data_IF_939597567433
#
_entry.id   IF_939597567433
#
_cell.length_a   1.000
_cell.length_b   1.000
_cell.length_c   1.000
_cell.angle_alpha   90.00
_cell.angle_beta   90.00
_cell.angle_gamma   90.00
#
_symmetry.space_group_name_H-M   'P 1'
#
loop_
_entity.id
_entity.type
_entity.pdbx_description
1 polymer ?
#
# COMPACT_ATOMS: atom_id res chain seq x y z
N UNK A 1 -21.54 -8.81 9.54
CA UNK A 1 -19.71 -8.45 9.70
C UNK A 1 -19.83 -8.89 11.33
N UNK A 2 -18.74 -9.47 11.57
CA UNK A 2 -18.17 -9.56 13.31
C UNK A 2 -17.76 -8.08 13.61
N UNK A 3 -18.23 -7.47 14.71
CA UNK A 3 -17.19 -6.45 15.14
C UNK A 3 -15.50 -6.61 15.51
N UNK A 4 -15.41 -7.77 15.69
CA UNK A 4 -14.30 -8.02 16.29
C UNK A 4 -13.12 -8.09 14.74
N UNK A 5 -13.39 -8.08 13.24
CA UNK A 5 -12.95 -7.95 12.36
C UNK A 5 -12.14 -6.42 11.95
N UNK A 6 -12.84 -5.26 13.18
CA UNK A 6 -12.36 -4.04 12.98
C UNK A 6 -11.44 -3.50 13.89
N UNK A 7 -11.39 -4.59 14.99
CA UNK A 7 -10.36 -4.38 16.03
C UNK A 7 -8.82 -5.01 15.51
N UNK A 8 -9.35 -5.93 14.44
CA UNK A 8 -7.67 -5.99 13.85
C UNK A 8 -6.77 -4.98 13.28
N UNK A 9 -5.29 -5.38 13.66
CA UNK A 9 -4.27 -4.37 13.59
C UNK A 9 -4.22 -4.28 11.95
N UNK A 10 -4.34 -2.85 11.58
CA UNK A 10 -4.02 -2.45 9.57
C UNK A 10 -2.72 -3.40 9.03
N UNK A 11 -2.66 -4.25 8.27
CA UNK A 11 -1.77 -4.99 7.95
C UNK A 11 -0.67 -4.00 6.90
N UNK A 12 -1.80 -3.31 6.05
CA UNK A 12 -0.54 -2.38 5.21
C UNK A 12 -2.32 -1.59 4.33
N UNK A 13 -1.60 -0.21 4.19
CA UNK A 13 -2.75 0.90 3.00
C UNK A 13 -1.99 1.03 1.66
N UNK A 14 -2.46 0.49 0.97
CA UNK A 14 -2.49 0.59 -0.73
C UNK A 14 -2.99 1.63 -1.01
N UNK A 15 -2.69 2.31 -2.67
CA UNK A 15 -3.49 2.78 -3.60
C UNK A 15 -4.08 1.77 -4.63
N UNK A 16 -5.27 1.38 -4.84
CA UNK A 16 -6.05 0.20 -5.74
C UNK A 16 -6.90 0.96 -6.61
N UNK A 17 -6.48 0.27 -7.83
CA UNK A 17 -6.84 0.92 -9.38
C UNK A 17 -8.46 1.09 -9.18
N UNK A 18 -8.98 2.06 -9.75
CA UNK A 18 -10.18 2.44 -9.58
C UNK A 18 -10.86 1.21 -10.27
N UNK A 19 -12.04 0.74 -9.64
CA UNK A 19 -12.91 -0.24 -9.78
C UNK A 19 -12.46 -1.64 -9.82
N UNK A 20 -11.33 -1.80 -9.36
CA UNK A 20 -10.41 -2.79 -8.51
C UNK A 20 -11.56 -3.88 -7.63
N UNK A 21 -12.30 -3.10 -6.58
CA UNK A 21 -12.85 -4.15 -5.92
C UNK A 21 -14.07 -4.61 -6.26
N UNK A 22 -14.50 -4.14 -7.33
CA UNK A 22 -15.41 -4.73 -7.37
C UNK A 22 -15.40 -5.75 -9.62
N UNK A 23 -13.97 -5.63 -9.99
CA UNK A 23 -13.46 -6.48 -10.94
C UNK A 23 -12.97 -7.19 -10.71
N UNK A 24 -12.45 -7.21 -9.41
CA UNK A 24 -11.26 -8.07 -8.71
C UNK A 24 -11.99 -9.21 -7.84
N UNK A 25 -13.33 -9.09 -8.60
CA UNK A 25 -14.76 -9.99 -7.98
C UNK A 25 -14.70 -9.99 -6.38
N UNK A 26 -14.48 -9.36 -5.23
CA UNK A 26 -13.98 -9.18 -4.04
C UNK A 26 -15.59 -9.49 -3.24
N UNK A 27 -15.80 -10.80 -2.63
CA UNK A 27 -17.19 -10.93 -1.93
C UNK A 27 -16.84 -9.35 -0.89
N UNK A 28 -18.15 -8.58 -1.60
CA UNK A 28 -19.00 -7.65 -0.22
C UNK A 28 -19.51 -8.38 1.07
N UNK A 29 -18.95 -8.14 1.71
CA UNK A 29 -19.23 -8.74 3.56
C UNK A 29 -20.41 -8.04 3.93
N UNK A 30 -20.21 -6.47 3.71
CA UNK A 30 -21.46 -5.55 4.34
C UNK A 30 -21.33 -4.53 4.17
N UNK A 31 -21.97 -3.25 4.38
CA UNK A 31 -21.43 -1.84 4.60
C UNK A 31 -21.35 -1.41 5.80
N UNK A 32 -20.32 -0.65 6.37
CA UNK A 32 -19.61 -0.25 7.67
C UNK A 32 -19.45 1.21 7.84
N UNK A 33 -19.96 1.90 8.71
CA UNK A 33 -19.17 3.43 8.72
C UNK A 33 -17.73 3.15 9.36
N UNK A 34 -16.64 3.96 8.30
CA UNK A 34 -15.47 3.65 8.62
C UNK A 34 -15.40 4.54 9.48
N UNK A 35 -14.04 4.23 11.15
CA UNK A 35 -13.72 5.10 12.02
C UNK A 35 -12.53 6.12 11.28
N UNK A 36 -12.10 7.24 12.56
CA UNK A 36 -11.60 7.98 11.58
C UNK A 36 -10.21 7.69 11.19
N UNK A 37 -9.19 6.88 12.02
CA UNK A 37 -8.55 6.20 12.03
C UNK A 37 -8.86 5.66 10.90
N UNK A 38 -9.22 4.72 9.95
CA UNK A 38 -9.42 4.39 8.90
C UNK A 38 -9.55 5.26 7.71
N UNK A 39 -10.06 6.40 8.36
CA UNK A 39 -10.29 7.42 6.92
C UNK A 39 -8.74 7.99 6.54
N UNK A 40 -7.78 7.73 7.92
CA UNK A 40 -6.87 8.52 7.65
C UNK A 40 -6.25 8.39 6.43
N UNK A 41 -5.35 9.38 5.32
CA UNK A 41 -4.27 8.97 4.04
C UNK A 41 -3.48 8.62 4.91
N UNK A 42 -2.84 7.79 3.86
CA UNK A 42 -1.15 7.78 4.25
C UNK A 42 -0.13 8.44 3.61
N UNK A 43 1.14 8.75 3.83
CA UNK A 43 1.85 8.65 2.99
C UNK A 43 2.48 7.69 2.23
N UNK A 44 3.39 7.84 1.00
CA UNK A 44 4.18 6.64 0.54
C UNK A 44 5.21 7.67 -0.70
N UNK A 45 6.26 6.12 -0.17
CA UNK A 45 7.42 6.50 -0.76
C UNK A 45 7.40 6.49 -2.11
N UNK A 46 7.88 7.76 -2.96
CA UNK A 46 7.41 8.03 -4.43
C UNK A 46 8.75 7.97 -5.17
N UNK A 47 9.42 7.54 -6.13
CA UNK A 47 10.78 7.86 -6.48
C UNK A 47 10.29 7.09 -7.59
N UNK A 48 10.13 8.45 -8.74
CA UNK A 48 9.76 7.94 -10.16
C UNK A 48 11.07 7.36 -11.03
N UNK A 49 10.57 6.58 -11.86
CA UNK A 49 11.39 6.16 -12.60
C UNK A 49 12.86 6.95 -13.09
N UNK A 50 14.03 6.74 -13.09
CA UNK A 50 15.21 7.78 -13.69
C UNK A 50 15.45 9.10 -12.35
N UNK A 51 14.78 8.91 -11.22
CA UNK A 51 15.33 10.01 -10.45
C UNK A 51 16.58 9.93 -9.12
N UNK A 52 16.77 10.18 -8.94
CA UNK A 52 18.08 10.03 -7.99
C UNK A 52 17.43 10.28 -6.46
N UNK A 53 16.61 11.18 -6.51
CA UNK A 53 15.85 11.70 -4.62
C UNK A 53 14.90 10.92 -4.86
N UNK A 54 14.56 10.95 -3.57
CA UNK A 54 13.05 10.43 -2.99
C UNK A 54 12.26 11.48 -2.62
N UNK A 55 10.94 10.79 -2.47
CA UNK A 55 9.64 12.12 -2.61
C UNK A 55 8.89 11.06 -1.78
N UNK A 56 8.15 11.93 -0.81
CA UNK A 56 7.24 11.53 0.07
C UNK A 56 5.57 12.22 -1.06
N UNK A 57 4.98 11.23 -1.33
CA UNK A 57 3.71 11.41 -1.90
C UNK A 57 2.42 11.32 -1.00
N UNK A 58 1.76 12.59 -0.84
CA UNK A 58 0.57 12.52 -0.05
C UNK A 58 -0.49 13.57 -0.20
N UNK A 59 -1.43 13.17 -0.95
CA UNK A 59 -2.96 13.56 -1.49
C UNK A 59 -2.75 14.50 -2.71
N UNK A 60 -1.94 13.64 -3.69
CA UNK A 60 -1.88 14.32 -4.71
C UNK A 60 -0.23 14.90 -4.89
N UNK A 61 -0.14 14.95 -3.85
CA UNK A 61 1.42 16.14 -4.49
C UNK A 61 2.39 15.10 -3.69
N UNK A 62 3.88 15.50 -4.10
CA UNK A 62 4.98 15.05 -4.28
C UNK A 62 5.63 15.82 -3.60
N UNK A 63 6.39 15.61 -2.38
CA UNK A 63 7.57 16.72 -2.05
C UNK A 63 8.67 16.06 -2.02
N UNK A 64 9.50 16.59 -2.28
CA UNK A 64 10.91 16.04 -2.31
C UNK A 64 11.67 15.41 -0.13
N UNK A 65 12.09 14.53 -0.34
CA UNK A 65 12.58 13.94 1.10
C UNK A 65 13.56 13.43 1.19
N UNK A 66 14.34 13.24 2.35
CA UNK A 66 15.91 12.27 2.63
C UNK A 66 15.33 11.04 2.54
N UNK A 67 15.96 9.70 2.69
CA UNK A 67 16.45 8.38 2.79
C UNK A 67 15.80 8.11 3.80
N UNK A 68 15.92 8.62 5.14
CA UNK A 68 15.51 8.08 5.91
C UNK A 68 13.81 8.64 6.63
N UNK A 69 13.51 9.84 5.53
CA UNK A 69 11.80 10.05 6.03
C UNK A 69 10.96 8.95 4.98
N UNK A 70 11.19 8.63 4.34
CA UNK A 70 10.93 7.76 3.42
C UNK A 70 11.06 5.53 3.49
N UNK A 71 11.85 5.80 4.36
CA UNK A 71 12.21 4.38 5.39
C UNK A 71 10.79 4.29 6.18
N UNK A 72 9.90 2.76 5.55
CA UNK A 72 9.13 1.96 6.16
C UNK A 72 8.22 2.73 5.15
N UNK A 73 7.72 3.45 4.80
CA UNK A 73 6.62 4.15 3.97
C UNK A 73 6.27 3.01 2.90
N UNK A 74 5.17 2.37 2.81
CA UNK A 74 4.51 1.87 1.67
C UNK A 74 5.07 2.62 -0.04
N UNK A 75 5.27 1.88 -0.92
CA UNK A 75 5.43 2.07 -2.18
C UNK A 75 4.23 3.49 -2.71
N UNK A 76 4.64 4.20 -3.41
CA UNK A 76 3.67 5.09 -4.64
C UNK A 76 3.56 4.12 -5.54
N UNK A 77 2.66 3.19 -5.48
CA UNK A 77 2.43 1.87 -6.53
C UNK A 77 0.90 2.02 -6.69
N UNK A 78 -0.10 1.49 -7.90
CA UNK A 78 -1.21 1.32 -7.71
C UNK A 78 -1.46 -0.28 -7.95
N UNK A 79 -2.16 -0.64 -7.06
CA UNK A 79 -2.29 -2.73 -6.75
C UNK A 79 -3.62 -2.63 -7.41
N UNK A 80 -3.72 -3.63 -7.73
CA UNK A 80 -4.22 -4.83 -8.28
C UNK A 80 -4.89 -5.93 -7.34
N UNK A 81 -6.31 -6.35 -7.57
CA UNK A 81 -7.00 -7.55 -6.55
C UNK A 81 -6.40 -8.13 -5.96
N UNK A 82 -5.41 -9.20 -7.42
CA UNK A 82 -4.79 -10.28 -7.26
C UNK A 82 -3.21 -9.90 -6.59
N UNK A 83 -2.42 -8.56 -6.50
CA UNK A 83 -1.65 -8.32 -6.09
C UNK A 83 -1.86 -8.23 -4.18
N UNK A 84 -2.83 -7.89 -4.06
CA UNK A 84 -3.07 -7.37 -2.56
C UNK A 84 -3.58 -8.95 -2.16
N UNK A 85 -4.11 -9.89 -2.53
CA UNK A 85 -4.26 -11.13 -2.09
C UNK A 85 -2.84 -11.90 -2.09
N UNK A 86 -1.72 -11.83 -3.00
CA UNK A 86 -0.80 -12.49 -2.69
C UNK A 86 0.15 -11.97 -1.66
N UNK A 87 -0.24 -10.83 -1.87
CA UNK A 87 0.80 -9.63 -0.71
C UNK A 87 0.12 -10.28 0.93
N UNK A 88 -0.84 -10.36 1.06
CA UNK A 88 -2.10 -11.20 2.06
C UNK A 88 -0.96 -12.21 2.84
N UNK A 89 -1.44 -13.36 1.56
CA UNK A 89 -0.59 -14.89 1.66
C UNK A 89 1.21 -14.83 2.23
N UNK A 90 1.83 -14.01 1.08
CA UNK A 90 3.15 -13.76 1.63
C UNK A 90 3.39 -13.03 3.04
N UNK A 91 2.20 -11.82 3.44
CA UNK A 91 2.58 -11.21 4.52
C UNK A 91 2.19 -12.32 6.06
N UNK A 92 1.08 -13.28 5.78
CA UNK A 92 0.79 -14.27 6.78
C UNK A 92 1.70 -15.57 6.84
N UNK A 93 2.45 -15.87 5.88
CA UNK A 93 3.68 -16.87 5.88
C UNK A 93 5.09 -16.18 6.23
N UNK A 94 4.84 -14.56 7.34
CA UNK A 94 5.74 -14.32 6.72
C UNK A 94 7.37 -14.29 5.88
N UNK A 95 6.99 -14.01 5.07
CA UNK A 95 7.96 -13.79 3.18
C UNK A 95 7.39 -12.56 3.24
N UNK A 96 8.94 -11.99 2.85
CA UNK A 96 8.78 -11.06 1.88
C UNK A 96 7.40 -10.16 0.87
N UNK A 97 7.40 -9.21 0.65
CA UNK A 97 6.36 -8.83 -0.73
C UNK A 97 6.82 -8.95 -1.96
N UNK A 98 6.72 -10.18 -2.70
CA UNK A 98 7.39 -10.64 -3.53
C UNK A 98 7.38 -9.14 -4.67
N UNK A 99 6.61 -8.60 -5.31
CA UNK A 99 5.83 -7.34 -5.66
C UNK A 99 6.69 -5.97 -5.54
N UNK A 100 6.81 -6.30 -4.39
CA UNK A 100 7.31 -4.56 -3.48
C UNK A 100 8.81 -4.93 -3.75
N UNK A 101 9.84 -5.99 -3.56
CA UNK A 101 11.33 -6.44 -3.61
C UNK A 101 11.41 -6.04 -5.19
N UNK A 102 10.75 -6.49 -6.49
CA UNK A 102 10.68 -6.06 -7.72
C UNK A 102 10.64 -4.74 -8.26
N UNK A 103 9.90 -4.00 -7.25
CA UNK A 103 9.34 -2.68 -7.83
C UNK A 103 10.79 -1.72 -7.40
N UNK A 104 10.91 -2.61 -5.93
CA UNK A 104 12.40 -1.62 -5.47
C UNK A 104 13.96 -1.71 -5.93
N UNK A 105 13.87 -2.86 -6.42
CA UNK A 105 15.05 -2.96 -7.61
C UNK A 105 14.77 -2.37 -8.65
N UNK A 106 13.47 -2.27 -9.67
CA UNK A 106 13.36 -1.29 -10.43
C UNK A 106 13.69 -0.08 -10.19
N UNK A 107 13.32 0.62 -9.44
CA UNK A 107 13.74 1.90 -8.92
C UNK A 107 14.70 2.44 -8.20
N UNK A 108 15.49 1.14 -8.28
CA UNK A 108 17.03 1.36 -7.27
C UNK A 108 17.06 1.83 -5.48
N UNK A 109 15.94 1.15 -5.29
CA UNK A 109 15.53 1.62 -3.30
C UNK A 109 16.08 0.29 -3.01
N UNK A 110 17.13 0.91 -2.04
CA UNK A 110 18.12 -0.23 -1.29
C UNK A 110 17.81 -0.76 -0.10
N UNK A 111 16.51 -0.54 0.37
CA UNK A 111 15.68 -1.12 1.47
C UNK A 111 14.32 -0.92 1.56
#
# INVERSE_FOLDING_TARGET
>A
MPDSLLELPVAFRVLVGKGEPQEGEWILLGNIKLSENMLFKSNFLHRPVGATDYFIYFDGKSTLALEDEVKGLELFTVWYSEDIVRRLEEHFSGESCSTTTAIKKQLNIPF
#
